data_IF_294205346933
#
_entry.id   IF_294205346933
#
_cell.length_a   1.000
_cell.length_b   1.000
_cell.length_c   1.000
_cell.angle_alpha   90.00
_cell.angle_beta   90.00
_cell.angle_gamma   90.00
#
_symmetry.space_group_name_H-M   'P 1'
#
loop_
_entity.id
_entity.type
_entity.pdbx_description
1 polymer ?
#
# COMPACT_ATOMS: atom_id res chain seq x y z
N UNK A 1 -14.82 -12.34 -9.59
CA UNK A 1 -14.02 -11.48 -10.84
C UNK A 1 -13.04 -10.30 -10.12
N UNK A 2 -11.56 -10.45 -9.89
CA UNK A 2 -11.07 -9.09 -8.96
C UNK A 2 -10.35 -8.39 -9.43
N UNK A 3 -11.04 -7.19 -10.10
CA UNK A 3 -10.34 -6.23 -11.07
C UNK A 3 -9.07 -5.94 -10.34
N UNK A 4 -8.22 -6.32 -11.65
CA UNK A 4 -6.85 -6.75 -11.67
C UNK A 4 -6.44 -4.49 -11.96
N UNK A 5 -6.04 -4.30 -11.00
CA UNK A 5 -5.51 -3.02 -10.82
C UNK A 5 -3.53 -2.89 -11.33
N UNK A 6 -3.59 -2.08 -12.52
CA UNK A 6 -2.18 -2.42 -12.88
C UNK A 6 -1.23 -1.05 -12.38
N UNK A 7 0.01 -1.13 -11.28
CA UNK A 7 0.55 -0.23 -11.46
C UNK A 7 -0.07 1.18 -10.42
N UNK A 8 0.80 2.09 -9.97
CA UNK A 8 1.07 3.56 -9.23
C UNK A 8 1.08 4.14 -10.99
N UNK A 9 0.19 5.01 -11.10
CA UNK A 9 0.08 5.66 -12.23
C UNK A 9 0.19 7.24 -11.90
N UNK A 10 0.89 8.14 -12.45
CA UNK A 10 0.85 9.68 -12.75
C UNK A 10 -0.14 9.67 -13.68
N UNK A 11 -0.93 10.74 -13.55
CA UNK A 11 -2.00 12.09 -13.95
C UNK A 11 -0.69 12.94 -14.74
N UNK A 12 -0.41 12.46 -16.24
CA UNK A 12 0.23 13.66 -16.69
C UNK A 12 -0.25 14.93 -17.58
N UNK A 13 -1.96 14.41 -18.15
CA UNK A 13 -2.27 15.62 -18.75
C UNK A 13 -3.66 15.24 -18.91
N UNK A 14 -5.22 15.50 -18.70
CA UNK A 14 -6.53 15.51 -19.34
C UNK A 14 -7.32 16.40 -20.04
N UNK A 15 -7.75 15.01 -20.96
CA UNK A 15 -8.25 15.90 -22.20
C UNK A 15 -9.65 16.56 -22.22
N UNK A 16 -10.11 17.65 -22.97
CA UNK A 16 -11.02 18.27 -23.07
C UNK A 16 -11.78 17.05 -22.75
N UNK A 17 -12.35 15.90 -23.27
CA UNK A 17 -13.46 14.89 -23.04
C UNK A 17 -13.55 14.04 -21.88
N UNK A 18 -12.38 14.44 -21.12
CA UNK A 18 -12.27 14.38 -19.09
C UNK A 18 -11.81 13.04 -19.02
N UNK A 19 -11.20 12.18 -20.28
CA UNK A 19 -9.93 11.42 -20.05
C UNK A 19 -8.46 11.75 -19.57
N UNK A 20 -7.77 11.05 -19.10
CA UNK A 20 -6.59 10.86 -18.48
C UNK A 20 -5.69 10.49 -19.22
N UNK A 21 -4.08 11.02 -19.55
CA UNK A 21 -3.25 10.69 -19.73
C UNK A 21 -2.54 10.43 -19.00
N UNK A 22 -2.12 8.81 -19.10
CA UNK A 22 -1.14 8.92 -17.60
C UNK A 22 0.46 8.45 -17.60
N UNK A 23 1.08 8.28 -16.90
CA UNK A 23 2.44 7.76 -17.29
C UNK A 23 2.76 7.13 -15.81
N UNK A 24 3.65 5.66 -16.54
CA UNK A 24 4.21 5.06 -15.73
C UNK A 24 5.23 5.03 -14.80
N UNK A 25 5.77 4.51 -13.80
CA UNK A 25 7.09 4.67 -13.07
C UNK A 25 8.62 4.84 -14.16
N UNK A 26 8.33 4.37 -14.93
CA UNK A 26 9.49 4.44 -15.63
C UNK A 26 9.18 5.78 -17.09
N UNK A 27 8.80 7.03 -16.43
CA UNK A 27 8.56 7.99 -17.06
C UNK A 27 7.95 7.50 -18.46
N UNK A 28 7.24 6.42 -18.79
CA UNK A 28 6.44 6.37 -19.98
C UNK A 28 5.55 6.75 -19.92
N UNK A 29 4.82 7.67 -20.71
CA UNK A 29 3.65 7.85 -21.76
C UNK A 29 2.88 6.91 -22.00
N UNK A 30 1.74 6.37 -21.24
CA UNK A 30 0.61 4.96 -21.84
C UNK A 30 -0.05 5.79 -23.25
N UNK A 31 -0.02 4.92 -24.48
CA UNK A 31 -0.60 5.15 -25.82
C UNK A 31 -2.50 5.42 -25.35
N UNK A 32 -2.80 5.04 -24.45
CA UNK A 32 -4.38 5.07 -24.21
C UNK A 32 -4.87 6.18 -23.02
N UNK A 33 -5.76 6.75 -23.44
CA UNK A 33 -6.67 7.87 -22.49
C UNK A 33 -7.66 7.09 -21.46
N UNK A 34 -7.32 7.21 -20.34
CA UNK A 34 -8.12 6.64 -19.27
C UNK A 34 -9.40 7.15 -18.73
N UNK A 35 -10.95 6.90 -18.69
CA UNK A 35 -11.63 7.55 -17.84
C UNK A 35 -11.64 7.50 -16.75
N UNK A 36 -12.29 8.40 -16.05
CA UNK A 36 -11.94 8.40 -14.16
C UNK A 36 -12.43 7.01 -13.46
N UNK A 37 -13.43 6.74 -14.01
CA UNK A 37 -14.06 5.34 -13.89
C UNK A 37 -13.11 4.22 -13.86
N UNK A 38 -12.33 4.04 -14.82
CA UNK A 38 -11.47 3.02 -14.77
C UNK A 38 -9.80 3.43 -14.01
N UNK A 39 -9.81 4.29 -13.01
CA UNK A 39 -8.34 4.70 -12.08
C UNK A 39 -9.32 4.59 -10.78
N UNK A 40 -8.67 3.82 -9.88
CA UNK A 40 -8.28 3.80 -8.55
C UNK A 40 -7.58 5.15 -7.61
N UNK A 41 -7.81 6.09 -7.18
CA UNK A 41 -7.61 7.24 -7.24
C UNK A 41 -6.42 6.66 -5.66
N UNK A 42 -5.12 6.34 -5.88
CA UNK A 42 -4.37 5.67 -4.24
C UNK A 42 -3.54 7.37 -3.87
N UNK A 43 -3.04 7.03 -2.72
CA UNK A 43 -2.38 8.02 -1.98
C UNK A 43 -0.61 7.68 -2.57
N UNK A 44 -0.39 8.26 -2.24
CA UNK A 44 1.19 8.30 -2.30
C UNK A 44 1.95 7.20 -1.94
N UNK A 45 1.46 7.17 -0.40
CA UNK A 45 1.87 6.04 0.48
C UNK A 45 1.34 5.30 -0.13
N UNK A 46 0.02 4.36 -0.50
CA UNK A 46 -0.82 3.36 -1.56
C UNK A 46 -0.03 2.65 -2.58
N UNK A 47 0.45 4.07 -3.83
CA UNK A 47 1.13 4.11 -4.31
C UNK A 47 2.63 3.54 -4.52
N UNK A 48 3.34 3.97 -3.23
CA UNK A 48 5.15 3.36 -3.46
C UNK A 48 4.93 2.21 -2.10
N UNK A 49 3.76 1.78 -1.51
CA UNK A 49 3.99 0.55 -0.98
C UNK A 49 2.45 -0.27 -1.21
N UNK A 50 1.96 -0.25 -2.52
CA UNK A 50 0.99 -0.98 -2.99
C UNK A 50 1.26 -2.91 -2.54
N UNK A 51 2.31 -2.64 -2.22
CA UNK A 51 2.54 -4.50 -1.66
C UNK A 51 1.87 -4.45 -0.24
N UNK A 52 0.50 -4.66 -0.47
CA UNK A 52 -0.16 -5.99 0.48
C UNK A 52 0.94 -6.99 0.94
N UNK A 53 1.29 -7.26 2.32
CA UNK A 53 2.02 -8.55 2.46
C UNK A 53 1.04 -9.27 3.57
N UNK A 54 1.04 -10.59 3.52
CA UNK A 54 0.31 -11.39 4.68
C UNK A 54 1.10 -11.48 5.91
N UNK A 55 0.75 -11.27 7.09
CA UNK A 55 1.20 -11.16 8.42
C UNK A 55 0.92 -12.46 8.48
N UNK A 56 1.92 -13.71 9.06
CA UNK A 56 2.32 -14.23 9.72
C UNK A 56 1.85 -14.54 11.16
N UNK A 57 2.55 -13.84 12.00
CA UNK A 57 2.18 -12.88 13.20
C UNK A 57 2.58 -11.94 13.86
N UNK A 58 1.92 -11.32 14.98
CA UNK A 58 2.92 -10.47 15.44
C UNK A 58 3.93 -11.00 17.16
N UNK A 59 4.76 -10.60 16.53
CA UNK A 59 6.16 -11.46 17.78
C UNK A 59 6.10 -10.89 19.06
N UNK A 60 5.92 -8.77 18.79
CA UNK A 60 6.20 -8.30 19.85
C UNK A 60 5.21 -7.18 20.04
N UNK A 61 5.17 -6.29 20.53
CA UNK A 61 4.81 -4.61 20.99
C UNK A 61 5.58 -4.34 21.80
N UNK A 62 6.05 -2.75 21.20
CA UNK A 62 6.68 -1.49 21.56
C UNK A 62 6.12 -0.42 21.58
N UNK A 63 6.54 1.00 22.43
CA UNK A 63 5.76 1.99 22.23
C UNK A 63 7.31 3.40 22.29
N UNK A 64 6.97 3.89 20.80
CA UNK A 64 8.12 4.40 20.23
C UNK A 64 8.18 5.69 21.19
N UNK A 65 9.42 5.95 21.78
CA UNK A 65 9.65 7.12 22.87
C UNK A 65 9.24 8.35 22.17
N UNK A 66 9.50 8.65 20.94
CA UNK A 66 9.92 10.15 20.25
C UNK A 66 8.35 10.53 19.91
N UNK A 67 7.50 9.25 18.78
CA UNK A 67 6.26 9.82 18.94
C UNK A 67 5.35 9.61 19.87
N UNK A 68 5.12 8.71 21.04
CA UNK A 68 4.59 7.69 21.45
C UNK A 68 3.46 6.79 21.09
N UNK A 69 3.47 6.75 19.87
CA UNK A 69 2.79 5.73 18.84
C UNK A 69 3.47 3.96 19.33
N UNK A 70 2.34 2.97 19.33
CA UNK A 70 2.71 1.75 19.50
C UNK A 70 2.85 1.18 18.27
N UNK A 71 3.87 0.58 18.24
CA UNK A 71 4.61 -0.43 17.23
C UNK A 71 4.43 -1.75 17.78
N UNK A 72 4.41 -2.55 16.68
CA UNK A 72 4.28 -3.75 16.62
C UNK A 72 5.08 -4.58 15.46
N UNK A 73 5.87 -5.30 16.34
CA UNK A 73 6.85 -6.58 15.37
C UNK A 73 6.14 -7.07 14.62
N UNK A 74 6.42 -7.14 13.05
CA UNK A 74 5.40 -8.30 12.03
C UNK A 74 6.44 -9.35 11.66
N UNK A 75 6.07 -10.48 11.83
CA UNK A 75 6.22 -11.44 11.01
C UNK A 75 5.51 -11.74 9.57
N UNK A 76 6.42 -11.07 8.99
CA UNK A 76 6.21 -11.42 7.38
C UNK A 76 5.77 -13.01 7.10
N UNK A 77 4.21 -13.86 6.36
CA UNK A 77 4.64 -15.07 6.34
C UNK A 77 5.36 -15.25 5.39
N UNK A 78 6.23 -16.31 5.24
CA UNK A 78 7.11 -17.10 3.83
C UNK A 78 8.30 -16.13 3.64
N UNK A 79 8.69 -15.03 4.57
CA UNK A 79 9.60 -14.41 4.94
C UNK A 79 10.70 -15.09 6.11
N UNK A 80 12.08 -14.25 6.60
CA UNK A 80 12.97 -14.90 7.81
C UNK A 80 12.58 -13.95 8.84
N UNK A 81 13.05 -14.14 10.15
CA UNK A 81 13.22 -13.26 11.20
C UNK A 81 13.97 -12.16 11.00
N UNK A 82 14.77 -12.17 10.06
CA UNK A 82 15.83 -10.81 9.38
C UNK A 82 14.81 -10.01 8.94
N UNK A 83 13.62 -10.25 8.51
CA UNK A 83 12.98 -9.01 7.34
C UNK A 83 11.62 -8.90 8.54
N UNK A 84 12.08 -9.33 9.99
CA UNK A 84 10.50 -8.26 10.75
C UNK A 84 10.65 -7.19 11.25
N UNK A 85 9.19 -6.16 10.92
CA UNK A 85 9.51 -5.18 10.95
C UNK A 85 8.84 -4.55 12.01
N UNK A 86 8.73 -3.35 12.43
CA UNK A 86 7.82 -2.61 13.12
C UNK A 86 6.78 -1.86 12.61
N UNK A 87 5.65 -1.66 13.01
CA UNK A 87 5.14 -0.98 11.95
C UNK A 87 3.88 -0.66 13.53
N UNK A 88 3.25 0.82 12.96
CA UNK A 88 2.20 1.25 13.86
C UNK A 88 1.24 0.61 13.31
N UNK A 89 0.34 0.69 14.41
CA UNK A 89 -1.32 0.03 14.52
C UNK A 89 -1.89 0.66 13.30
N UNK A 90 -1.81 1.76 12.83
CA UNK A 90 -2.34 2.33 11.67
C UNK A 90 -2.38 1.34 10.26
N UNK A 91 -0.85 0.99 10.16
CA UNK A 91 -0.74 0.29 9.16
C UNK A 91 -0.90 -1.25 8.98
N UNK A 92 -1.85 -1.51 9.56
CA UNK A 92 -2.87 -2.92 10.03
C UNK A 92 -4.42 -2.43 9.14
N UNK A 93 -4.52 -3.53 8.19
CA UNK A 93 -5.65 -3.14 7.42
C UNK A 93 -6.62 -4.18 8.46
N UNK A 94 -6.20 -5.50 9.09
CA UNK A 94 -6.84 -6.23 9.79
C UNK A 94 -6.48 -6.32 11.16
N UNK A 95 -7.35 -5.74 11.84
CA UNK A 95 -7.46 -5.40 13.62
C UNK A 95 -7.28 -6.99 13.65
N UNK A 96 -7.58 -8.15 13.16
CA UNK A 96 -7.89 -9.22 13.18
C UNK A 96 -6.53 -9.97 14.16
N UNK A 97 -5.57 -9.46 13.52
CA UNK A 97 -4.17 -10.11 13.87
C UNK A 97 -3.57 -9.34 14.52
N UNK A 98 -4.14 -8.26 15.43
CA UNK A 98 -3.48 -7.37 16.55
C UNK A 98 -4.95 -8.03 18.09
N UNK A 99 -5.68 -8.62 17.47
CA UNK A 99 -6.70 -9.37 18.29
C UNK A 99 -6.30 -10.66 18.60
N UNK A 100 -5.73 -11.53 17.58
CA UNK A 100 -4.81 -13.04 18.03
C UNK A 100 -3.86 -12.74 18.65
N UNK A 101 -2.77 -11.52 19.04
CA UNK A 101 -1.70 -10.73 20.05
C UNK A 101 -2.68 -11.25 21.23
N UNK A 102 -3.16 -10.61 21.47
CA UNK A 102 -3.55 -9.67 22.87
C UNK A 102 -4.71 -11.40 23.91
#
# INVERSE_FOLDING_TARGET
>A
MDVKYEGPFKVVNRTANGAYVLQDLTDAILPRNYAPEQLKLVTRDEAETGRSYEIEAILDDDFDQKTGEKLYLVKWKGYDDEDNEWLPYDNFDSKAIINSYY
#
